data_IF_267846352248
#
_entry.id   IF_267846352248
#
_cell.length_a   1.000
_cell.length_b   1.000
_cell.length_c   1.000
_cell.angle_alpha   90.00
_cell.angle_beta   90.00
_cell.angle_gamma   90.00
#
_symmetry.space_group_name_H-M   'P 1'
#
loop_
_entity.id
_entity.type
_entity.pdbx_description
1 polymer ?
#
# COMPACT_ATOMS: atom_id res chain seq x y z
N UNK A 1 33.33 28.37 38.60
CA UNK A 1 34.41 27.55 38.01
C UNK A 1 34.78 28.50 37.03
N UNK A 2 35.91 28.71 36.50
CA UNK A 2 36.62 29.40 35.51
C UNK A 2 36.75 28.49 34.24
N UNK A 3 36.38 29.05 32.82
CA UNK A 3 36.59 27.68 31.59
C UNK A 3 37.90 28.39 31.27
N UNK A 4 38.77 27.64 31.10
CA UNK A 4 40.28 27.83 30.39
C UNK A 4 39.82 27.18 28.93
N UNK A 5 40.10 27.95 27.88
CA UNK A 5 39.39 27.62 26.54
C UNK A 5 40.77 27.23 26.19
N UNK A 6 41.22 26.12 25.83
CA UNK A 6 42.33 25.68 24.84
C UNK A 6 42.29 26.30 23.55
N UNK A 7 43.66 26.86 23.53
CA UNK A 7 43.63 27.28 21.91
C UNK A 7 44.79 26.24 21.25
N UNK A 8 44.52 25.61 19.98
CA UNK A 8 44.97 24.34 18.84
C UNK A 8 45.94 25.48 18.09
N UNK A 9 47.08 25.59 18.04
CA UNK A 9 47.88 26.07 16.87
C UNK A 9 48.14 25.30 15.78
N UNK A 10 47.36 25.49 14.91
CA UNK A 10 47.25 24.20 13.94
C UNK A 10 48.49 25.43 12.68
N UNK A 11 49.02 26.00 12.96
CA UNK A 11 49.70 27.04 11.89
C UNK A 11 51.47 26.29 12.42
N UNK A 12 51.83 24.90 12.63
CA UNK A 12 53.32 24.95 12.64
C UNK A 12 53.89 24.20 11.03
N UNK A 13 54.86 24.53 10.90
CA UNK A 13 55.16 24.48 9.32
C UNK A 13 55.79 22.98 9.22
N UNK A 14 55.76 22.13 9.79
CA UNK A 14 55.57 20.61 9.70
C UNK A 14 54.03 20.05 8.95
N UNK A 15 53.39 20.78 9.67
CA UNK A 15 51.98 20.61 9.45
C UNK A 15 51.13 21.36 7.73
N UNK A 16 52.27 22.55 7.48
CA UNK A 16 52.12 22.70 5.98
C UNK A 16 52.73 21.85 4.98
N UNK A 17 53.71 21.77 5.20
CA UNK A 17 54.39 20.59 4.64
C UNK A 17 53.89 19.43 3.92
N UNK A 18 53.12 19.09 5.26
CA UNK A 18 52.22 17.59 4.93
C UNK A 18 51.57 17.35 3.88
N UNK A 19 50.43 18.77 4.38
CA UNK A 19 49.55 19.41 3.40
C UNK A 19 49.66 19.26 1.48
N UNK A 20 51.14 20.27 1.73
CA UNK A 20 51.37 20.24 0.29
C UNK A 20 51.86 19.00 -0.03
N UNK A 21 52.78 17.76 0.62
CA UNK A 21 52.88 16.61 -0.15
C UNK A 21 51.32 15.96 -0.25
N UNK A 22 50.67 15.74 0.53
CA UNK A 22 49.44 15.27 0.22
C UNK A 22 48.60 15.99 -1.29
N UNK A 23 48.88 17.07 -1.40
CA UNK A 23 48.04 17.69 -2.64
C UNK A 23 48.85 17.30 -3.67
N UNK A 24 50.25 17.19 -3.74
CA UNK A 24 51.36 17.71 -5.04
C UNK A 24 50.78 15.42 -5.25
N UNK A 25 50.83 14.74 -3.98
CA UNK A 25 50.47 12.82 -4.53
C UNK A 25 49.37 12.88 -5.13
N UNK A 26 48.04 13.73 -5.02
CA UNK A 26 46.71 13.68 -5.37
C UNK A 26 46.98 14.03 -6.84
N UNK A 27 47.63 15.10 -7.07
CA UNK A 27 47.82 15.42 -8.48
C UNK A 27 48.68 14.40 -9.74
N UNK A 28 49.63 13.97 -8.92
CA UNK A 28 50.64 13.30 -9.37
C UNK A 28 49.64 11.70 -9.75
N UNK A 29 48.82 11.32 -8.88
CA UNK A 29 48.07 10.43 -8.82
C UNK A 29 46.71 10.20 -10.09
N UNK A 30 46.43 12.02 -10.62
CA UNK A 30 45.23 11.98 -11.26
C UNK A 30 46.17 12.02 -13.24
N UNK A 31 47.54 12.31 -13.29
CA UNK A 31 47.74 11.76 -14.53
C UNK A 31 48.40 10.64 -14.59
N UNK A 32 48.11 9.76 -13.96
CA UNK A 32 48.52 8.46 -14.38
C UNK A 32 47.28 7.38 -14.97
N UNK A 33 46.27 7.58 -14.48
CA UNK A 33 45.25 7.32 -15.00
C UNK A 33 44.42 7.88 -16.61
N UNK A 34 45.05 7.88 -18.10
CA UNK A 34 44.93 8.12 -18.82
C UNK A 34 45.57 7.78 -19.90
N UNK A 35 45.26 6.56 -20.15
CA UNK A 35 45.26 6.25 -21.93
C UNK A 35 44.20 4.83 -21.79
N UNK A 36 43.38 4.87 -22.47
CA UNK A 36 42.34 4.09 -22.88
C UNK A 36 41.31 4.84 -23.95
N UNK A 37 41.18 4.39 -25.29
CA UNK A 37 40.32 4.99 -26.43
C UNK A 37 38.78 4.85 -25.80
N UNK A 38 37.91 5.85 -25.83
CA UNK A 38 37.06 5.51 -27.02
C UNK A 38 36.60 7.46 -26.93
N UNK A 39 35.96 7.45 -28.20
CA UNK A 39 35.31 9.04 -29.17
C UNK A 39 34.16 9.33 -28.55
N UNK A 40 34.39 10.50 -27.99
CA UNK A 40 33.38 11.57 -28.04
C UNK A 40 32.80 12.01 -29.02
N UNK A 41 31.66 10.97 -29.32
CA UNK A 41 30.63 11.08 -30.24
C UNK A 41 29.44 12.12 -29.22
N UNK A 42 28.90 13.55 -30.14
CA UNK A 42 28.08 14.11 -29.52
C UNK A 42 26.80 13.75 -29.93
N UNK A 43 26.55 12.55 -28.18
CA UNK A 43 24.55 12.50 -29.28
C UNK A 43 23.94 13.43 -28.93
N UNK A 44 23.54 13.93 -29.76
CA UNK A 44 22.30 14.54 -29.57
C UNK A 44 21.07 14.18 -29.17
N UNK A 45 20.32 14.72 -28.14
CA UNK A 45 19.15 14.30 -26.98
C UNK A 45 17.96 14.61 -28.41
N UNK A 46 17.34 13.24 -28.52
CA UNK A 46 15.81 13.90 -28.73
C UNK A 46 15.30 13.36 -27.62
N UNK A 47 14.13 14.19 -27.30
CA UNK A 47 13.08 13.64 -26.45
C UNK A 47 12.18 12.57 -25.87
N UNK A 48 12.31 11.50 -27.09
CA UNK A 48 11.99 10.22 -27.03
C UNK A 48 12.58 9.13 -26.80
N UNK A 49 14.00 9.15 -26.18
CA UNK A 49 14.52 8.15 -25.81
C UNK A 49 14.43 7.62 -24.38
N UNK A 50 13.28 6.57 -23.59
CA UNK A 50 13.34 6.56 -22.49
C UNK A 50 14.28 4.53 -22.21
N UNK A 51 15.48 5.03 -22.86
CA UNK A 51 16.78 4.51 -22.70
C UNK A 51 17.11 4.34 -21.62
N UNK A 52 16.56 3.46 -20.44
CA UNK A 52 17.39 4.03 -19.10
C UNK A 52 19.31 3.66 -19.47
N UNK A 53 20.10 4.55 -19.89
CA UNK A 53 21.37 4.26 -20.19
C UNK A 53 22.03 3.80 -18.97
N UNK A 54 22.24 2.34 -18.66
CA UNK A 54 23.28 2.04 -17.97
C UNK A 54 24.06 2.89 -17.29
N UNK A 55 24.28 3.68 -16.76
CA UNK A 55 25.78 4.78 -16.36
C UNK A 55 26.62 3.24 -16.01
N UNK A 56 27.91 3.40 -16.87
CA UNK A 56 28.79 2.53 -15.90
C UNK A 56 29.28 2.80 -14.84
N UNK A 57 28.88 3.02 -13.73
CA UNK A 57 29.21 3.48 -12.66
C UNK A 57 30.63 2.83 -12.03
N UNK A 58 31.59 3.19 -11.47
CA UNK A 58 32.41 2.80 -10.89
C UNK A 58 32.00 2.21 -9.45
N UNK A 59 32.10 0.87 -9.51
CA UNK A 59 31.95 0.70 -8.15
C UNK A 59 32.70 0.44 -7.10
N UNK A 60 32.38 1.27 -5.91
CA UNK A 60 33.44 1.76 -4.72
C UNK A 60 34.00 -0.14 -3.68
N UNK A 61 35.10 -0.73 -4.02
CA UNK A 61 35.96 -1.18 -3.58
C UNK A 61 35.85 -1.11 -1.90
N UNK A 62 35.35 -1.79 -0.98
CA UNK A 62 34.71 -1.70 0.35
C UNK A 62 35.74 -2.22 1.03
N UNK A 63 37.23 -3.24 0.44
CA UNK A 63 38.66 -3.24 1.17
C UNK A 63 39.09 -1.85 1.26
N UNK A 64 38.88 -0.63 0.96
CA UNK A 64 39.68 0.27 0.91
C UNK A 64 38.94 1.23 2.21
N UNK A 65 37.43 1.17 2.20
CA UNK A 65 36.62 1.61 3.27
C UNK A 65 37.49 1.70 4.71
N UNK A 66 38.05 2.75 5.39
CA UNK A 66 38.56 2.74 6.95
C UNK A 66 36.88 3.01 7.97
N UNK A 67 37.10 2.26 8.76
CA UNK A 67 35.86 2.12 9.74
C UNK A 67 35.09 1.03 9.61
N UNK A 68 35.32 -0.32 8.74
CA UNK A 68 34.27 -1.62 8.87
C UNK A 68 34.68 -2.10 10.33
N UNK A 69 33.48 -2.07 11.39
CA UNK A 69 34.04 -3.22 12.34
C UNK A 69 33.59 -5.18 12.18
N UNK A 70 34.56 -5.65 13.04
CA UNK A 70 33.88 -7.11 12.83
C UNK A 70 32.89 -6.85 13.75
N UNK A 71 32.06 -8.16 13.61
CA UNK A 71 30.79 -8.11 14.43
C UNK A 71 30.98 -8.86 15.93
N UNK A 72 31.13 -7.85 17.16
CA UNK A 72 32.02 -8.83 18.24
C UNK A 72 31.48 -8.83 19.28
N UNK A 73 30.07 -8.54 19.27
CA UNK A 73 29.06 -8.72 20.39
C UNK A 73 27.89 -8.23 19.38
N UNK A 74 27.02 -10.00 19.46
CA UNK A 74 25.51 -10.14 18.61
C UNK A 74 24.43 -9.47 19.45
N UNK A 75 24.61 -9.47 21.22
CA UNK A 75 22.93 -9.25 21.77
C UNK A 75 24.22 -8.95 23.41
N UNK A 76 23.71 -7.71 23.63
CA UNK A 76 23.76 -6.92 24.92
C UNK A 76 22.41 -6.82 25.29
N UNK A 77 22.26 -8.24 26.31
CA UNK A 77 21.09 -8.75 27.42
C UNK A 77 19.70 -9.02 25.97
N UNK A 78 18.77 -7.76 25.91
CA UNK A 78 17.56 -8.30 25.24
C UNK A 78 17.93 -7.61 23.80
N UNK A 79 19.06 -6.71 23.46
CA UNK A 79 19.16 -5.93 22.40
C UNK A 79 19.92 -6.16 21.08
N UNK A 80 19.75 -6.82 20.36
CA UNK A 80 20.35 -7.55 19.06
C UNK A 80 21.06 -5.54 18.75
N UNK A 81 22.44 -6.12 18.79
CA UNK A 81 23.58 -4.83 18.52
C UNK A 81 24.12 -5.35 17.02
N UNK A 82 23.47 -4.81 16.21
CA UNK A 82 24.35 -4.47 14.70
C UNK A 82 25.68 -3.94 14.73
N UNK A 83 26.62 -4.30 14.10
CA UNK A 83 27.91 -3.84 13.97
C UNK A 83 27.38 -2.73 12.85
N UNK A 84 27.97 -1.74 12.94
CA UNK A 84 27.94 -0.91 11.74
C UNK A 84 28.85 -1.45 10.47
N UNK A 85 28.52 -2.28 9.71
CA UNK A 85 28.93 -2.93 8.72
C UNK A 85 27.95 -2.49 7.92
N UNK A 86 28.33 -2.01 6.08
CA UNK A 86 28.08 -1.71 5.15
C UNK A 86 28.02 -2.82 4.02
N UNK A 87 28.77 -4.08 4.83
CA UNK A 87 28.55 -5.71 4.21
C UNK A 87 26.95 -6.32 3.74
N UNK A 88 26.38 -5.95 4.82
CA UNK A 88 24.82 -6.16 5.21
C UNK A 88 24.18 -5.51 3.62
N UNK A 89 24.49 -3.79 3.77
CA UNK A 89 23.55 -3.52 2.42
C UNK A 89 24.34 -3.66 1.12
N UNK A 90 25.53 -4.99 1.19
CA UNK A 90 26.22 -5.01 -0.17
C UNK A 90 25.29 -6.57 -0.99
N UNK A 91 24.41 -6.84 0.11
CA UNK A 91 23.61 -7.73 -0.42
C UNK A 91 22.43 -7.63 -0.85
N UNK A 92 21.63 -6.16 -0.81
CA UNK A 92 20.87 -5.69 -1.66
C UNK A 92 20.79 -4.11 -2.68
N UNK A 93 22.81 -4.42 -2.87
CA UNK A 93 23.25 -3.31 -3.61
C UNK A 93 24.42 -2.91 -3.46
N UNK A 94 24.67 -2.25 -3.80
CA UNK A 94 26.19 -1.67 -4.01
C UNK A 94 26.40 0.11 -4.01
N UNK A 95 27.67 0.48 -3.49
CA UNK A 95 27.89 1.98 -3.49
C UNK A 95 28.90 2.20 -4.65
N UNK A 96 28.64 3.43 -5.25
CA UNK A 96 29.38 3.92 -5.98
C UNK A 96 30.74 5.11 -5.22
N UNK A 97 32.04 5.00 -6.12
CA UNK A 97 32.71 5.92 -5.63
C UNK A 97 33.08 7.06 -4.89
N UNK A 98 31.66 7.75 -5.00
CA UNK A 98 30.95 9.14 -4.81
C UNK A 98 30.27 8.53 -3.43
N UNK A 99 29.54 7.19 -2.83
CA UNK A 99 29.00 7.34 -1.86
C UNK A 99 27.45 6.60 -2.08
N UNK A 100 27.13 6.87 -2.97
CA UNK A 100 25.59 6.94 -3.69
C UNK A 100 25.29 5.10 -3.53
N UNK A 101 24.38 4.52 -2.92
CA UNK A 101 23.84 3.26 -3.19
C UNK A 101 23.06 3.12 -3.92
N UNK A 102 23.37 1.71 -4.73
CA UNK A 102 22.58 1.46 -6.05
C UNK A 102 22.08 -0.01 -5.84
N UNK A 103 20.98 -0.15 -5.62
CA UNK A 103 19.62 -1.24 -5.29
C UNK A 103 20.14 -2.47 -6.75
N UNK A 104 20.73 -3.40 -6.50
CA UNK A 104 20.26 -4.50 -6.84
C UNK A 104 19.06 -5.30 -7.38
N UNK A 105 18.36 -4.90 -8.52
CA UNK A 105 17.15 -5.33 -8.39
C UNK A 105 17.23 -7.07 -8.84
N UNK A 106 17.02 -7.42 -8.25
CA UNK A 106 17.07 -8.82 -8.35
C UNK A 106 15.43 -9.27 -8.99
N UNK A 107 15.30 -9.16 -10.06
CA UNK A 107 13.96 -9.49 -10.92
C UNK A 107 13.01 -10.91 -10.31
N UNK A 108 13.81 -11.65 -9.66
CA UNK A 108 13.51 -13.11 -9.94
C UNK A 108 12.55 -13.53 -8.44
N UNK A 109 13.02 -12.66 -7.47
CA UNK A 109 12.61 -12.88 -5.86
C UNK A 109 11.63 -11.72 -5.50
N UNK A 110 10.94 -10.56 -6.19
CA UNK A 110 9.64 -9.84 -5.56
C UNK A 110 8.72 -10.01 -6.94
N UNK A 111 8.29 -11.38 -7.01
CA UNK A 111 6.91 -11.27 -7.41
C UNK A 111 6.23 -11.19 -6.88
N UNK A 112 5.74 -10.06 -6.85
CA UNK A 112 4.38 -9.27 -6.14
C UNK A 112 3.03 -10.11 -6.53
N UNK A 113 2.76 -10.80 -4.77
CA UNK A 113 1.48 -11.37 -5.05
C UNK A 113 0.35 -10.89 -5.17
N UNK A 114 0.69 -9.29 -5.49
CA UNK A 114 -0.83 -8.18 -5.78
C UNK A 114 -0.64 -8.01 -7.39
N UNK A 115 0.65 -7.96 -7.86
CA UNK A 115 0.84 -7.99 -9.46
C UNK A 115 0.56 -8.85 -10.00
N UNK A 116 0.51 -10.59 -9.21
CA UNK A 116 0.04 -11.67 -9.82
C UNK A 116 -1.43 -11.75 -10.05
N UNK A 117 -2.21 -11.07 -9.12
CA UNK A 117 -3.84 -11.07 -9.79
C UNK A 117 -4.18 -10.12 -10.59
N UNK A 118 -3.43 -9.39 -11.38
CA UNK A 118 -3.35 -8.27 -12.35
C UNK A 118 -3.29 -8.93 -13.71
N UNK A 119 -4.57 -8.63 -14.21
CA UNK A 119 -4.61 -9.46 -15.90
C UNK A 119 -4.34 -8.25 -16.99
N UNK A 120 -3.02 -8.38 -17.27
CA UNK A 120 -2.24 -7.57 -18.05
C UNK A 120 -2.42 -7.52 -19.20
N UNK A 121 -3.44 -8.40 -19.94
CA UNK A 121 -4.32 -8.55 -21.28
C UNK A 121 -5.59 -7.75 -21.37
N UNK A 122 -6.02 -7.94 -20.51
CA UNK A 122 -7.01 -6.67 -19.75
C UNK A 122 -6.83 -5.44 -19.69
N UNK A 123 -5.82 -5.09 -19.34
CA UNK A 123 -5.23 -3.66 -19.18
C UNK A 123 -4.76 -3.19 -20.39
N UNK A 124 -4.11 -3.37 -20.91
CA UNK A 124 -3.63 -3.37 -22.35
C UNK A 124 -4.51 -3.37 -23.61
N UNK A 125 -5.80 -4.23 -23.28
CA UNK A 125 -6.62 -4.07 -24.35
C UNK A 125 -7.77 -2.80 -24.05
N UNK A 126 -7.70 -2.82 -22.96
CA UNK A 126 -8.79 -0.98 -22.23
C UNK A 126 -7.35 0.07 -22.81
N UNK A 127 -6.15 -0.01 -22.23
CA UNK A 127 -5.76 1.43 -22.92
C UNK A 127 -5.54 1.27 -24.37
N UNK A 128 -5.80 0.57 -25.64
CA UNK A 128 -5.23 0.68 -26.64
C UNK A 128 -6.92 0.61 -26.96
N UNK A 129 -7.68 0.94 -26.33
CA UNK A 129 -9.36 1.63 -26.70
C UNK A 129 -9.32 3.47 -26.15
N UNK A 130 -8.56 3.84 -25.91
CA UNK A 130 -8.11 4.66 -25.15
C UNK A 130 -8.87 5.27 -23.89
N UNK A 131 -9.24 4.21 -23.28
CA UNK A 131 -10.05 4.36 -21.83
C UNK A 131 -9.11 4.99 -20.70
N UNK A 132 -7.85 6.07 -21.17
CA UNK A 132 -7.50 6.59 -19.88
C UNK A 132 -8.59 6.79 -18.52
N UNK A 133 -7.92 6.51 -17.77
CA UNK A 133 -8.63 6.59 -16.04
C UNK A 133 -8.81 8.05 -16.04
N UNK A 134 -9.92 8.59 -16.46
CA UNK A 134 -10.54 9.94 -15.80
C UNK A 134 -10.49 9.62 -14.51
N UNK A 135 -10.34 9.36 -12.76
CA UNK A 135 -10.93 9.15 -12.07
C UNK A 135 -12.05 9.42 -12.12
N UNK A 136 -12.66 8.72 -12.46
CA UNK A 136 -14.50 8.55 -12.15
C UNK A 136 -14.89 9.02 -10.75
N UNK A 137 -14.49 9.93 -9.94
CA UNK A 137 -14.71 10.80 -9.31
C UNK A 137 -16.86 10.94 -9.70
N UNK A 138 -16.60 10.75 -10.14
CA UNK A 138 -17.97 11.64 -10.66
C UNK A 138 -18.52 9.72 -11.66
N UNK A 139 -18.35 8.93 -10.82
CA UNK A 139 -19.52 7.79 -11.16
C UNK A 139 -20.88 8.44 -10.27
N UNK A 140 -22.31 8.72 -11.44
CA UNK A 140 -23.67 9.01 -10.63
C UNK A 140 -23.60 8.15 -9.65
N UNK A 141 -23.76 8.91 -8.20
CA UNK A 141 -23.98 8.31 -7.20
C UNK A 141 -25.34 7.71 -7.59
N UNK A 142 -25.30 6.57 -7.61
CA UNK A 142 -26.58 5.91 -7.33
C UNK A 142 -27.73 5.97 -6.15
N UNK A 143 -28.60 6.84 -6.34
CA UNK A 143 -29.06 7.45 -5.30
C UNK A 143 -30.17 6.46 -5.12
N UNK A 144 -29.85 5.38 -3.75
CA UNK A 144 -30.27 4.45 -3.69
C UNK A 144 -31.94 4.57 -3.40
N UNK A 145 -33.02 4.34 -4.16
CA UNK A 145 -34.16 4.39 -3.52
C UNK A 145 -34.59 4.12 -2.03
N UNK A 146 -35.75 4.53 -0.94
CA UNK A 146 -35.62 4.11 0.44
C UNK A 146 -35.85 2.82 0.70
N UNK A 147 -36.81 2.48 0.03
CA UNK A 147 -37.51 0.98 -0.69
C UNK A 147 -35.83 0.28 -0.72
N UNK A 148 -35.21 0.38 -1.72
CA UNK A 148 -34.17 -0.41 -1.97
C UNK A 148 -33.00 -0.17 -0.99
N UNK A 149 -32.77 0.56 -0.13
CA UNK A 149 -31.91 0.72 1.25
C UNK A 149 -32.51 -0.34 2.31
N UNK A 150 -34.40 -0.36 2.78
CA UNK A 150 -34.82 -1.00 3.54
C UNK A 150 -34.33 -2.44 3.10
N UNK A 151 -34.55 -2.81 1.67
CA UNK A 151 -34.65 -4.22 1.15
C UNK A 151 -32.77 -4.84 1.53
N UNK A 152 -32.19 -3.80 2.01
CA UNK A 152 -30.38 -4.04 1.82
C UNK A 152 -30.55 -4.62 3.68
N UNK A 153 -30.78 -3.40 4.20
CA UNK A 153 -30.75 -3.85 5.49
C UNK A 153 -31.47 -5.22 6.34
N UNK A 154 -32.81 -5.19 5.63
CA UNK A 154 -33.08 -6.26 5.96
C UNK A 154 -32.21 -7.81 5.78
N UNK A 155 -31.52 -8.00 4.40
CA UNK A 155 -30.84 -8.72 3.98
C UNK A 155 -29.43 -8.84 5.57
N UNK A 156 -29.14 -7.25 5.48
CA UNK A 156 -27.94 -7.66 6.91
C UNK A 156 -28.43 -7.64 8.18
N UNK A 157 -29.50 -7.62 8.82
CA UNK A 157 -30.10 -8.11 9.67
C UNK A 157 -29.77 -9.40 9.63
N UNK A 158 -30.61 -10.57 8.81
CA UNK A 158 -30.61 -11.74 8.15
C UNK A 158 -28.84 -12.69 8.85
N UNK A 159 -27.91 -11.89 8.62
CA UNK A 159 -26.21 -12.01 8.65
C UNK A 159 -26.00 -11.36 9.91
N UNK A 160 -26.47 -10.29 10.96
CA UNK A 160 -25.87 -10.16 11.91
C UNK A 160 -26.38 -10.78 13.06
N UNK A 161 -25.73 -11.00 14.06
CA UNK A 161 -26.55 -10.97 15.47
C UNK A 161 -26.45 -9.38 16.36
N UNK A 162 -27.29 -10.35 17.27
CA UNK A 162 -27.20 -8.97 18.65
C UNK A 162 -26.44 -8.18 18.96
N UNK A 163 -26.15 -6.71 19.04
CA UNK A 163 -25.41 -5.93 19.64
C UNK A 163 -23.84 -6.13 18.65
N UNK A 164 -24.00 -6.60 17.58
CA UNK A 164 -22.90 -6.90 16.22
C UNK A 164 -22.79 -5.93 15.30
N UNK A 165 -21.89 -5.48 15.07
CA UNK A 165 -21.56 -3.97 14.07
C UNK A 165 -20.76 -5.19 12.64
N UNK A 166 -21.40 -4.24 11.55
CA UNK A 166 -20.67 -4.96 10.79
C UNK A 166 -19.23 -5.63 10.62
N UNK A 167 -18.25 -4.83 10.50
CA UNK A 167 -16.97 -5.14 11.03
C UNK A 167 -16.40 -6.46 12.14
N UNK A 168 -17.20 -6.43 13.02
CA UNK A 168 -17.31 -7.65 14.31
C UNK A 168 -17.97 -8.77 13.40
N UNK A 169 -18.89 -8.33 12.59
CA UNK A 169 -19.47 -9.95 12.04
C UNK A 169 -18.19 -10.57 10.42
N UNK A 170 -17.84 -9.62 10.32
CA UNK A 170 -16.89 -9.97 9.35
C UNK A 170 -15.57 -10.69 9.65
N UNK A 171 -15.56 -10.08 11.06
CA UNK A 171 -14.29 -10.88 11.82
C UNK A 171 -14.49 -12.14 12.31
N UNK A 172 -15.99 -12.22 13.08
CA UNK A 172 -16.70 -13.61 13.46
C UNK A 172 -16.09 -14.49 12.37
N UNK A 173 -16.81 -14.40 11.00
CA UNK A 173 -17.38 -14.66 9.63
C UNK A 173 -15.30 -15.25 9.47
N UNK A 174 -14.57 -14.73 9.58
CA UNK A 174 -13.26 -15.17 9.19
C UNK A 174 -12.47 -15.99 10.21
N UNK A 175 -12.53 -15.25 11.34
CA UNK A 175 -12.50 -16.20 12.62
C UNK A 175 -12.79 -17.63 12.57
N UNK A 176 -13.90 -17.52 12.16
CA UNK A 176 -14.87 -19.27 12.11
C UNK A 176 -14.01 -20.03 11.53
N UNK A 177 -13.28 -19.38 9.81
CA UNK A 177 -12.56 -20.18 9.13
C UNK A 177 -11.17 -20.26 9.54
N UNK A 178 -11.03 -20.75 10.83
CA UNK A 178 -9.53 -21.24 11.41
C UNK A 178 -9.15 -22.61 11.00
N UNK A 179 -9.76 -23.18 10.05
CA UNK A 179 -9.51 -24.41 9.13
C UNK A 179 -7.41 -24.02 9.03
N UNK A 180 -6.77 -25.88 9.49
CA UNK A 180 -5.32 -25.36 8.93
C UNK A 180 -5.69 -25.29 7.48
N UNK A 181 -4.24 -24.60 6.78
CA UNK A 181 -4.40 -24.53 5.47
C UNK A 181 -4.56 -25.51 4.32
N UNK A 182 -4.10 -26.76 5.35
CA UNK A 182 -3.87 -28.04 4.44
C UNK A 182 -4.98 -28.72 4.40
N UNK A 183 -6.01 -28.56 5.44
CA UNK A 183 -7.20 -28.70 5.70
C UNK A 183 -8.32 -28.12 4.61
N UNK A 184 -7.85 -26.71 4.30
CA UNK A 184 -8.58 -26.50 3.21
C UNK A 184 -8.32 -26.52 1.62
N UNK A 185 -6.57 -27.11 1.72
CA UNK A 185 -6.24 -27.50 0.44
C UNK A 185 -7.05 -28.83 0.12
N UNK A 186 -7.12 -29.90 1.12
CA UNK A 186 -8.03 -30.97 0.72
C UNK A 186 -9.19 -30.98 0.79
N UNK A 187 -10.06 -29.68 0.77
CA UNK A 187 -11.52 -29.39 1.05
C UNK A 187 -11.87 -29.12 -0.54
N UNK A 188 -10.96 -27.81 -1.44
CA UNK A 188 -10.85 -27.51 -2.31
C UNK A 188 -10.52 -28.71 -3.56
N UNK A 189 -9.43 -29.30 -2.81
CA UNK A 189 -9.13 -30.69 -3.70
C UNK A 189 -10.13 -31.49 -4.25
N UNK A 190 -11.02 -32.31 -3.31
CA UNK A 190 -12.39 -32.80 -2.91
C UNK A 190 -12.87 -32.25 -3.91
N UNK A 191 -13.71 -31.29 -3.74
CA UNK A 191 -14.51 -29.80 -4.77
C UNK A 191 -14.00 -30.31 -6.00
N UNK A 192 -12.96 -29.58 -6.51
CA UNK A 192 -12.53 -29.82 -7.83
C UNK A 192 -12.94 -30.93 -7.95
N UNK A 193 -12.38 -32.65 -7.49
CA UNK A 193 -12.80 -33.83 -7.73
C UNK A 193 -14.27 -34.42 -8.23
N UNK A 194 -14.79 -33.73 -7.43
CA UNK A 194 -16.42 -33.76 -7.40
C UNK A 194 -17.12 -32.88 -8.35
N UNK A 195 -15.92 -32.16 -9.63
CA UNK A 195 -16.57 -30.85 -10.21
C UNK A 195 -17.61 -29.68 -9.85
N UNK A 196 -17.25 -29.45 -8.35
CA UNK A 196 -18.07 -28.20 -8.24
C UNK A 196 -16.87 -27.35 -7.51
N UNK A 197 -17.52 -25.98 -7.80
CA UNK A 197 -16.61 -24.62 -7.16
C UNK A 197 -16.52 -25.13 -5.35
N UNK A 198 -15.64 -24.87 -4.51
CA UNK A 198 -15.68 -24.87 -3.10
C UNK A 198 -15.84 -23.43 -2.48
N UNK A 199 -17.17 -23.61 -1.92
CA UNK A 199 -17.53 -22.09 -1.96
C UNK A 199 -18.24 -22.34 -0.34
N UNK A 200 -17.25 -21.81 0.51
CA UNK A 200 -17.31 -21.80 1.82
C UNK A 200 -18.88 -20.67 2.03
N UNK A 201 -19.79 -21.26 2.71
CA UNK A 201 -20.89 -20.58 3.06
C UNK A 201 -20.63 -18.87 3.89
N UNK A 202 -19.40 -19.08 5.09
CA UNK A 202 -18.83 -18.06 5.23
C UNK A 202 -18.44 -16.39 4.61
N UNK A 203 -17.73 -17.59 3.46
CA UNK A 203 -16.91 -16.67 2.20
C UNK A 203 -18.22 -15.65 1.22
N UNK A 204 -18.90 -16.30 1.02
CA UNK A 204 -20.34 -16.11 0.25
C UNK A 204 -21.26 -14.78 1.17
N UNK A 205 -21.11 -15.20 2.73
CA UNK A 205 -22.48 -14.14 3.63
C UNK A 205 -21.10 -12.92 3.60
N UNK A 206 -19.46 -13.06 3.34
CA UNK A 206 -18.24 -12.15 3.77
C UNK A 206 -18.72 -10.94 2.71
N UNK A 207 -18.99 -11.74 1.42
CA UNK A 207 -18.84 -11.03 0.13
C UNK A 207 -20.56 -10.52 0.14
N UNK A 208 -21.42 -10.74 0.60
CA UNK A 208 -22.69 -10.23 0.78
C UNK A 208 -22.74 -9.23 1.70
N UNK A 209 -22.20 -9.26 2.57
CA UNK A 209 -21.98 -8.10 3.56
C UNK A 209 -20.88 -7.02 3.30
N UNK A 210 -19.80 -7.44 2.86
CA UNK A 210 -19.17 -6.24 2.20
C UNK A 210 -19.41 -5.45 1.06
N UNK A 211 -20.47 -6.29 0.59
CA UNK A 211 -21.06 -5.73 -1.08
C UNK A 211 -22.36 -5.24 -0.93
N UNK A 212 -23.15 -5.15 0.57
CA UNK A 212 -24.03 -4.21 0.96
C UNK A 212 -23.50 -2.89 1.68
N UNK A 213 -22.30 -3.05 2.33
CA UNK A 213 -21.72 -1.94 3.07
C UNK A 213 -20.62 -1.53 2.32
N UNK A 214 -21.03 -1.56 0.71
CA UNK A 214 -20.00 -0.59 -0.29
C UNK A 214 -21.06 0.01 -0.79
N UNK A 215 -22.32 -0.98 -0.75
CA UNK A 215 -23.76 0.07 -1.57
C UNK A 215 -23.88 1.11 -0.61
N UNK A 216 -24.02 0.78 0.90
CA UNK A 216 -24.50 1.72 2.07
C UNK A 216 -23.34 3.20 1.86
N UNK A 217 -22.05 2.63 1.83
CA UNK A 217 -21.09 3.81 1.54
C UNK A 217 -21.04 4.77 0.51
N UNK A 218 -21.36 4.28 -0.64
CA UNK A 218 -21.77 4.84 -1.99
C UNK A 218 -22.95 6.16 -1.68
N UNK A 219 -24.32 5.41 -1.13
CA UNK A 219 -25.07 6.56 -0.69
C UNK A 219 -24.71 7.66 0.06
N UNK A 220 -23.26 7.35 0.88
CA UNK A 220 -23.13 8.96 1.41
C UNK A 220 -22.95 8.04 3.27
N UNK A 221 -23.19 6.67 3.57
CA UNK A 221 -23.42 6.62 4.69
C UNK A 221 -21.97 5.88 5.21
N UNK A 222 -20.97 7.16 5.17
CA UNK A 222 -19.70 6.92 6.37
C UNK A 222 -19.20 5.89 7.14
N UNK A 223 -20.42 5.72 8.07
CA UNK A 223 -20.84 5.09 9.00
C UNK A 223 -21.12 3.59 8.94
N UNK A 224 -21.24 2.84 7.47
CA UNK A 224 -21.51 1.66 7.18
C UNK A 224 -21.62 0.37 7.92
N UNK A 225 -20.03 0.65 8.07
CA UNK A 225 -19.11 -0.30 8.73
C UNK A 225 -19.07 -0.70 10.94
N UNK A 226 -19.60 0.57 10.93
CA UNK A 226 -20.21 0.70 12.58
C UNK A 226 -21.63 0.56 12.62
N UNK A 227 -22.56 0.23 11.87
CA UNK A 227 -23.82 0.12 12.35
C UNK A 227 -23.97 -1.13 12.88
N UNK A 228 -25.26 -1.34 14.04
CA UNK A 228 -25.06 -1.98 15.02
C UNK A 228 -26.22 -2.71 14.54
N UNK A 229 -26.96 -3.49 15.33
CA UNK A 229 -27.81 -4.57 14.69
C UNK A 229 -29.59 -3.88 14.96
N UNK A 230 -29.20 -2.86 16.18
CA UNK A 230 -30.18 -2.11 16.80
C UNK A 230 -30.42 -1.04 15.60
N UNK A 231 -29.13 -0.15 15.71
CA UNK A 231 -29.41 0.68 14.53
C UNK A 231 -29.93 0.68 13.20
N UNK A 232 -29.40 -0.80 12.76
CA UNK A 232 -30.36 -0.92 11.05
C UNK A 232 -32.10 -1.40 11.89
N UNK A 233 -32.24 -1.79 12.77
CA UNK A 233 -34.03 -1.76 12.67
C UNK A 233 -34.68 -0.60 13.41
N UNK A 234 -33.69 0.28 13.78
CA UNK A 234 -34.31 1.70 14.08
C UNK A 234 -34.35 2.40 12.87
N UNK A 235 -33.39 2.31 11.96
CA UNK A 235 -33.29 3.16 10.68
C UNK A 235 -34.53 2.39 9.85
N UNK A 236 -34.71 1.41 10.29
CA UNK A 236 -35.71 0.68 8.95
C UNK A 236 -37.43 1.30 9.90
N UNK A 237 -37.52 0.95 11.09
CA UNK A 237 -38.02 2.05 11.60
C UNK A 237 -38.72 3.03 11.16
N UNK A 238 -37.66 4.11 11.23
CA UNK A 238 -37.59 5.32 10.61
C UNK A 238 -37.98 5.61 9.01
N UNK A 239 -37.77 4.51 8.44
CA UNK A 239 -38.28 4.41 6.92
C UNK A 239 -39.99 4.27 7.31
N UNK A 240 -40.48 3.13 7.76
CA UNK A 240 -41.67 2.94 7.84
C UNK A 240 -42.51 4.04 8.35
N UNK A 241 -41.91 5.00 9.39
CA UNK A 241 -42.59 5.73 10.32
C UNK A 241 -42.83 7.09 8.90
N UNK A 242 -41.48 7.48 8.89
CA UNK A 242 -41.63 8.50 7.36
C UNK A 242 -42.81 8.05 6.18
N UNK A 243 -42.95 6.99 5.63
CA UNK A 243 -43.77 6.58 4.86
C UNK A 243 -45.15 6.48 5.01
N UNK A 244 -45.18 6.40 6.50
CA UNK A 244 -46.60 6.30 7.20
C UNK A 244 -47.26 7.85 7.22
N UNK A 245 -46.17 8.53 7.53
CA UNK A 245 -46.57 10.24 8.23
C UNK A 245 -46.75 10.46 6.50
N UNK A 246 -46.07 10.77 5.99
CA UNK A 246 -46.55 11.10 4.26
C UNK A 246 -47.55 10.72 3.73
N UNK A 247 -48.14 9.66 3.92
CA UNK A 247 -49.50 9.43 3.43
C UNK A 247 -50.58 9.66 4.61
N UNK A 248 -50.58 10.09 5.24
CA UNK A 248 -51.37 11.11 6.33
C UNK A 248 -51.38 12.53 6.13
N UNK A 249 -50.28 12.91 5.58
CA UNK A 249 -50.43 14.35 5.47
C UNK A 249 -51.25 14.79 3.74
N UNK A 250 -51.60 13.31 3.33
CA UNK A 250 -52.59 13.47 2.30
C UNK A 250 -53.73 13.42 2.16
N UNK A 251 -54.11 12.92 3.61
CA UNK A 251 -55.54 12.15 4.20
C UNK A 251 -56.26 13.03 4.34
N UNK A 252 -56.09 14.64 4.79
CA UNK A 252 -57.04 15.00 5.89
C UNK A 252 -57.65 16.44 5.34
N UNK A 253 -57.95 16.59 3.94
CA UNK A 253 -58.43 17.74 3.27
C UNK A 253 -59.81 17.84 2.59
N UNK A 254 -60.76 16.43 2.74
CA UNK A 254 -61.74 16.89 1.93
C UNK A 254 -62.88 16.61 2.91
N UNK A 255 -63.08 16.99 4.16
CA UNK A 255 -64.37 17.14 5.11
C UNK A 255 -64.80 18.01 5.69
N UNK A 256 -64.62 19.17 4.70
CA UNK A 256 -65.09 20.34 5.28
C UNK A 256 -66.31 21.27 4.15
N UNK A 257 -66.61 20.07 2.97
CA UNK A 257 -67.78 20.30 2.27
C UNK A 257 -69.15 19.85 2.68
N UNK A 258 -69.31 20.43 4.26
CA UNK A 258 -71.15 20.28 4.80
C UNK A 258 -72.14 21.47 4.21
N UNK A 259 -73.02 21.07 3.45
CA UNK A 259 -73.78 21.42 2.46
C UNK A 259 -74.76 22.00 3.99
N UNK A 260 -75.76 23.17 3.41
CA UNK A 260 -77.05 23.96 3.68
C UNK A 260 -76.69 24.70 4.48
N UNK A 261 -77.41 26.19 4.42
CA UNK A 261 -78.83 26.35 4.12
C UNK A 261 -78.57 27.94 4.09
#
# INVERSE_FOLDING_TARGET
>A
MSKRQVKFDDDTPDNLEWRKRQKIEALNNMDKVGNDDNVTRMKKHTLDSDEEDNEEYQKLDMRKIEGEEEATISYDGNIKITPFNMKEDEEDGHFDIHGNFIFKKDEEEYKDQWLETVDWEAVKERESKGQTYETTDDAPIEIITTEQKKVLLRKLLTILKPNEDISKALKRLNSSQKLNAAEKRKLRWAAKKAGKEYKDESISAIEELTEIADRLLNEGNTEAYQMTYEMISDEISNIVKKNENAYDMFGDEDDDAGPSK
#
